data_IF_628837323459
#
_entry.id   IF_628837323459
#
_cell.length_a   1.000
_cell.length_b   1.000
_cell.length_c   1.000
_cell.angle_alpha   90.00
_cell.angle_beta   90.00
_cell.angle_gamma   90.00
#
_symmetry.space_group_name_H-M   'P 1'
#
loop_
_entity.id
_entity.type
_entity.pdbx_description
1 polymer ?
#
# COMPACT_ATOMS: atom_id res chain seq x y z
N UNK A 1 22.66 37.80 55.93
CA UNK A 1 22.12 37.12 54.63
C UNK A 1 23.05 36.81 53.29
N UNK A 2 23.67 35.74 53.60
CA UNK A 2 24.42 35.72 52.39
C UNK A 2 24.39 34.52 51.51
N UNK A 3 24.49 35.71 50.12
CA UNK A 3 23.99 34.75 48.50
C UNK A 3 25.05 34.04 48.28
N UNK A 4 24.34 32.57 48.18
CA UNK A 4 25.88 31.64 47.38
C UNK A 4 25.45 31.98 45.99
N UNK A 5 26.16 32.14 44.59
CA UNK A 5 26.51 32.45 43.23
C UNK A 5 27.07 30.79 43.17
N UNK A 6 26.03 29.95 42.68
CA UNK A 6 26.48 29.06 41.63
C UNK A 6 26.61 28.82 40.45
N UNK A 7 27.76 28.79 40.10
CA UNK A 7 28.09 28.76 38.51
C UNK A 7 28.46 27.54 38.06
N UNK A 8 27.41 27.61 37.21
CA UNK A 8 27.35 25.97 36.52
C UNK A 8 28.08 25.93 35.07
N UNK A 9 29.28 25.56 35.17
CA UNK A 9 30.08 25.10 34.13
C UNK A 9 29.57 23.93 32.97
N UNK A 10 29.10 24.34 31.77
CA UNK A 10 28.63 23.98 30.70
C UNK A 10 29.84 23.09 29.76
N UNK A 11 29.97 21.80 30.28
CA UNK A 11 31.13 21.11 29.39
C UNK A 11 30.37 20.51 28.08
N UNK A 12 30.66 21.32 26.99
CA UNK A 12 29.64 20.78 25.68
C UNK A 12 31.21 18.98 25.11
N UNK A 13 30.81 18.34 25.40
CA UNK A 13 31.46 17.05 24.63
C UNK A 13 31.08 17.17 22.96
N UNK A 14 31.97 17.48 22.46
CA UNK A 14 31.43 16.86 20.69
C UNK A 14 32.02 15.78 20.72
N UNK A 15 30.61 15.11 20.42
CA UNK A 15 30.64 13.54 20.11
C UNK A 15 31.34 13.43 18.71
N UNK A 16 32.33 13.16 17.90
CA UNK A 16 32.34 13.14 16.56
C UNK A 16 32.12 11.80 16.21
N UNK A 17 31.04 11.49 16.00
CA UNK A 17 30.56 10.38 14.93
C UNK A 17 31.05 10.13 13.80
N UNK A 18 31.98 9.06 13.58
CA UNK A 18 32.25 8.33 12.43
C UNK A 18 31.37 8.29 11.30
N UNK A 19 31.59 8.73 10.52
CA UNK A 19 30.79 8.63 9.15
C UNK A 19 30.88 7.71 8.36
N UNK A 20 30.95 6.44 8.77
CA UNK A 20 30.97 4.99 7.87
C UNK A 20 30.03 3.71 8.15
N UNK A 21 28.73 4.33 8.07
CA UNK A 21 28.07 3.20 8.02
C UNK A 21 27.86 2.71 6.41
N UNK A 22 28.02 1.10 6.14
CA UNK A 22 27.84 1.52 4.52
C UNK A 22 26.44 1.33 4.52
N UNK A 23 25.83 1.47 3.08
CA UNK A 23 24.91 1.25 2.69
C UNK A 23 24.43 -0.21 2.34
N UNK A 24 24.29 -0.92 3.33
CA UNK A 24 23.63 -2.08 2.78
C UNK A 24 22.47 -1.93 2.01
N UNK A 25 23.23 -2.32 0.52
CA UNK A 25 21.80 -2.40 -0.69
C UNK A 25 21.29 -3.15 0.09
N UNK A 26 19.77 -2.63 0.26
CA UNK A 26 18.53 -3.65 0.46
C UNK A 26 18.26 -4.88 -0.49
N UNK A 27 19.24 -5.80 -0.35
CA UNK A 27 18.39 -6.72 -1.39
C UNK A 27 16.88 -7.04 -1.64
N UNK A 28 16.46 -6.07 -3.00
CA UNK A 28 15.01 -6.18 -3.15
C UNK A 28 14.49 -7.81 -3.28
N UNK A 29 14.33 -8.34 -1.83
CA UNK A 29 13.86 -9.91 -1.81
C UNK A 29 12.59 -9.62 -2.55
N UNK A 30 12.32 -10.36 -3.78
CA UNK A 30 11.22 -10.65 -4.75
C UNK A 30 9.63 -11.20 -3.47
N UNK A 31 9.44 -10.17 -3.14
CA UNK A 31 7.87 -11.05 -2.20
C UNK A 31 7.03 -11.35 -3.00
N UNK A 32 7.20 -12.99 -2.70
CA UNK A 32 6.47 -13.91 -3.48
C UNK A 32 5.14 -14.33 -3.29
N UNK A 33 5.02 -14.09 -2.04
CA UNK A 33 3.82 -13.70 -0.99
C UNK A 33 3.77 -13.37 -0.75
N UNK A 34 2.39 -13.04 -0.23
CA UNK A 34 1.08 -12.58 1.01
C UNK A 34 1.58 -12.48 2.13
N UNK A 35 1.80 -11.64 3.47
CA UNK A 35 1.93 -11.60 4.64
C UNK A 35 1.18 -12.25 5.41
N UNK A 36 1.86 -12.76 6.00
CA UNK A 36 1.25 -13.76 6.59
C UNK A 36 -0.52 -13.48 7.66
N UNK A 37 -0.21 -12.14 7.82
CA UNK A 37 -1.38 -11.69 8.45
C UNK A 37 -2.61 -10.72 7.42
N UNK A 38 -2.27 -11.13 6.06
CA UNK A 38 -3.28 -11.20 4.81
C UNK A 38 -3.75 -12.11 4.27
N UNK A 39 -5.09 -12.38 4.28
CA UNK A 39 -5.00 -13.76 3.60
C UNK A 39 -6.18 -12.74 1.90
N UNK A 40 -6.16 -13.18 0.77
CA UNK A 40 -6.90 -12.89 -0.54
C UNK A 40 -7.63 -13.33 -0.75
N UNK A 41 -8.13 -14.74 -0.42
CA UNK A 41 -8.98 -15.73 -1.27
C UNK A 41 -8.72 -16.28 -2.28
N UNK A 42 -10.31 -15.68 -3.24
CA UNK A 42 -9.91 -15.68 -4.52
C UNK A 42 -9.39 -15.07 -5.15
N UNK A 43 -8.66 -13.68 -4.71
CA UNK A 43 -7.87 -12.58 -5.20
C UNK A 43 -6.24 -13.02 -4.91
N UNK A 44 -5.92 -14.06 -4.54
CA UNK A 44 -4.86 -14.42 -4.14
C UNK A 44 -3.71 -14.44 -5.29
N UNK A 45 -3.83 -14.47 -6.35
CA UNK A 45 -3.19 -14.81 -7.52
C UNK A 45 -3.01 -13.32 -8.05
N UNK A 46 -4.26 -12.47 -8.19
CA UNK A 46 -4.66 -11.28 -8.36
C UNK A 46 -3.48 -10.39 -7.77
N UNK A 47 -3.43 -10.47 -6.20
CA UNK A 47 -2.68 -9.79 -5.13
C UNK A 47 -1.28 -9.74 -5.24
N UNK A 48 -0.59 -11.33 -5.71
CA UNK A 48 0.67 -11.74 -5.95
C UNK A 48 1.20 -10.89 -7.01
N UNK A 49 0.20 -11.10 -7.99
CA UNK A 49 0.90 -9.78 -9.35
C UNK A 49 0.36 -8.45 -8.90
N UNK A 50 -0.08 -7.84 -8.15
CA UNK A 50 0.15 -6.51 -8.01
C UNK A 50 1.77 -6.48 -6.65
N UNK A 51 1.99 -7.44 -6.13
CA UNK A 51 2.77 -7.36 -5.43
C UNK A 51 4.36 -7.35 -6.38
N UNK A 52 4.17 -8.13 -7.53
CA UNK A 52 5.57 -8.23 -8.56
C UNK A 52 5.28 -7.02 -9.21
N UNK A 53 4.24 -6.27 -9.42
CA UNK A 53 4.82 -5.30 -10.31
C UNK A 53 4.18 -3.69 -9.68
N UNK A 54 3.96 -3.81 -8.63
CA UNK A 54 3.54 -2.14 -7.85
C UNK A 54 4.95 -2.19 -6.49
N UNK A 55 5.44 -1.22 -6.54
CA UNK A 55 6.31 -0.59 -5.33
C UNK A 55 5.37 -0.16 -3.98
N UNK A 56 4.22 0.37 -4.47
CA UNK A 56 3.44 1.16 -3.78
C UNK A 56 2.85 -0.07 -3.02
N UNK A 57 2.46 -1.44 -3.80
CA UNK A 57 1.29 -2.19 -3.67
C UNK A 57 1.94 -3.17 -2.33
N UNK A 58 3.95 -3.24 -2.61
CA UNK A 58 4.89 -3.80 -2.02
C UNK A 58 5.26 -3.37 -0.20
N UNK A 59 5.22 -1.69 -0.69
CA UNK A 59 5.12 -0.68 0.89
C UNK A 59 3.69 -0.77 1.96
N UNK A 60 2.78 -1.06 1.20
CA UNK A 60 1.37 -1.27 2.19
C UNK A 60 1.78 -2.19 2.61
N UNK A 61 1.54 -3.31 2.05
CA UNK A 61 2.03 -5.28 2.44
C UNK A 61 2.92 -5.11 3.78
N UNK A 62 3.71 -4.39 3.20
CA UNK A 62 5.14 -4.29 4.67
C UNK A 62 4.69 -3.55 5.72
N UNK A 63 4.11 -2.39 5.56
CA UNK A 63 3.21 -1.36 6.51
C UNK A 63 2.58 -2.84 7.18
N UNK A 64 1.82 -3.57 6.96
CA UNK A 64 0.58 -4.36 7.42
C UNK A 64 1.26 -5.28 7.78
N UNK A 65 2.01 -6.12 7.63
CA UNK A 65 2.93 -7.35 8.21
C UNK A 65 3.94 -6.67 9.28
N UNK A 66 4.18 -5.41 9.67
CA UNK A 66 4.83 -5.03 10.11
C UNK A 66 3.92 -4.26 11.80
N UNK A 67 2.83 -5.13 11.29
CA UNK A 67 1.41 -4.60 12.72
C UNK A 67 1.17 -6.17 13.32
N UNK A 68 1.64 -6.75 13.70
CA UNK A 68 1.29 -8.17 14.21
C UNK A 68 -0.07 -8.60 14.61
N UNK A 69 -0.89 -7.46 14.86
CA UNK A 69 -1.90 -7.40 15.79
C UNK A 69 -2.83 -7.17 15.00
N UNK A 70 -2.60 -6.96 13.42
CA UNK A 70 -4.07 -6.61 12.57
C UNK A 70 -4.08 -8.11 11.80
N UNK A 71 -5.18 -8.14 11.42
CA UNK A 71 -5.51 -9.13 10.71
C UNK A 71 -6.52 -8.84 9.67
N UNK A 72 -6.28 -8.78 7.87
CA UNK A 72 -7.01 -8.68 6.93
C UNK A 72 -7.47 -9.92 6.07
N UNK A 73 -8.89 -9.68 5.80
CA UNK A 73 -9.10 -10.78 4.90
C UNK A 73 -10.02 -10.36 3.55
N UNK A 74 -9.88 -10.49 2.81
CA UNK A 74 -10.10 -9.93 1.47
C UNK A 74 -10.68 -10.78 0.41
N UNK A 75 -12.19 -10.40 0.34
CA UNK A 75 -13.27 -11.58 -0.32
C UNK A 75 -13.39 -10.83 -1.84
N UNK A 76 -14.10 -11.63 -2.75
CA UNK A 76 -15.42 -11.64 -3.59
C UNK A 76 -16.49 -11.67 -3.22
N UNK A 77 -16.99 -10.29 -3.68
CA UNK A 77 -18.70 -10.55 -3.37
C UNK A 77 -19.63 -10.20 -4.05
N UNK A 78 -20.90 -10.67 -4.48
CA UNK A 78 -21.69 -10.32 -5.02
C UNK A 78 -22.32 -8.58 -5.12
N UNK A 79 -21.99 -8.18 -3.59
CA UNK A 79 -22.46 -7.06 -3.17
C UNK A 79 -22.00 -6.20 -2.28
N UNK A 80 -21.90 -4.75 -1.75
CA UNK A 80 -20.93 -4.70 -0.96
C UNK A 80 -21.74 -3.92 0.17
N UNK A 81 -22.23 -3.80 0.96
CA UNK A 81 -23.57 -3.03 2.07
C UNK A 81 -23.55 -1.83 1.85
N UNK A 82 -22.42 -1.03 1.33
CA UNK A 82 -22.35 0.70 1.21
C UNK A 82 -23.00 0.41 -0.18
N UNK A 83 -22.92 -0.34 -1.34
CA UNK A 83 -23.62 -0.12 -2.64
C UNK A 83 -22.54 0.14 -3.67
N UNK A 84 -21.62 0.27 -2.67
CA UNK A 84 -20.13 0.55 -3.50
C UNK A 84 -19.61 -0.26 -4.73
N UNK A 85 -18.16 -0.40 -5.01
CA UNK A 85 -17.80 -0.67 -5.68
C UNK A 85 -16.74 -2.25 -4.84
N UNK A 86 -16.45 -1.21 -3.26
CA UNK A 86 -15.67 -2.27 -2.82
C UNK A 86 -15.66 -1.79 -1.60
N UNK A 87 -16.01 -2.55 0.21
CA UNK A 87 -15.61 -1.96 0.95
C UNK A 87 -14.86 -2.59 2.60
N UNK A 88 -14.36 -1.49 2.92
CA UNK A 88 -13.29 -1.99 4.43
C UNK A 88 -14.43 -1.76 5.58
N UNK A 89 -14.38 -3.41 6.45
CA UNK A 89 -15.21 -2.93 7.45
C UNK A 89 -14.12 -2.78 8.28
N UNK A 90 -13.78 -2.80 9.73
CA UNK A 90 -12.54 -2.47 10.29
C UNK A 90 -13.57 -2.60 11.53
N UNK A 91 -13.01 -3.31 12.52
CA UNK A 91 -13.54 -4.75 13.82
C UNK A 91 -12.01 -3.60 14.76
N UNK A 92 -11.92 -3.07 16.09
CA UNK A 92 -10.90 -2.60 16.99
C UNK A 92 -11.35 -3.62 18.30
N UNK A 93 -10.80 -4.57 19.10
CA UNK A 93 -10.95 -5.12 19.92
C UNK A 93 -10.56 -4.30 21.18
N UNK A 94 -10.62 -4.87 22.24
CA UNK A 94 -10.11 -4.16 23.57
C UNK A 94 -8.91 -4.06 23.82
N UNK A 95 -7.99 -4.91 23.26
CA UNK A 95 -6.49 -5.57 23.21
C UNK A 95 -5.58 -4.88 22.09
N UNK A 96 -6.69 -4.09 21.59
CA UNK A 96 -5.55 -3.42 20.49
C UNK A 96 -5.33 -4.23 19.30
N UNK A 97 -5.92 -5.42 19.29
CA UNK A 97 -6.47 -6.26 17.82
C UNK A 97 -7.12 -5.33 16.66
N UNK A 98 -6.60 -5.83 15.35
CA UNK A 98 -7.57 -4.85 14.31
C UNK A 98 -7.76 -5.99 13.29
N UNK A 99 -9.08 -6.49 13.19
CA UNK A 99 -9.66 -7.28 12.17
C UNK A 99 -10.04 -6.32 10.98
N UNK A 100 -10.16 -6.24 10.18
CA UNK A 100 -10.66 -5.91 8.50
C UNK A 100 -11.01 -7.09 7.26
N UNK A 101 -12.43 -6.70 7.50
CA UNK A 101 -12.93 -7.49 6.31
C UNK A 101 -12.67 -6.84 4.87
N UNK A 102 -12.10 -6.81 4.12
CA UNK A 102 -12.37 -6.32 2.90
C UNK A 102 -13.22 -6.91 1.75
N UNK A 103 -14.73 -6.32 1.15
CA UNK A 103 -15.44 -6.73 0.33
C UNK A 103 -15.05 -6.28 -1.14
N UNK A 104 -14.80 -6.60 -2.43
CA UNK A 104 -14.61 -6.22 -3.46
C UNK A 104 -15.49 -6.50 -4.13
N UNK A 105 -16.69 -5.88 -5.11
CA UNK A 105 -17.34 -6.92 -5.75
C UNK A 105 -17.27 -7.36 -7.14
N UNK A 106 -17.56 -8.46 -7.54
CA UNK A 106 -17.35 -8.66 -8.93
C UNK A 106 -17.40 -8.09 -10.11
N UNK A 107 -16.28 -8.28 -10.73
CA UNK A 107 -16.10 -7.71 -12.18
C UNK A 107 -15.77 -6.16 -11.70
N UNK A 108 -15.50 -5.81 -10.40
CA UNK A 108 -14.78 -4.43 -10.58
C UNK A 108 -13.26 -4.51 -10.60
N UNK A 109 -12.55 -3.12 -10.90
CA UNK A 109 -11.21 -3.41 -11.08
C UNK A 109 -10.46 -3.34 -9.39
N UNK A 110 -9.96 -4.39 -9.37
CA UNK A 110 -9.17 -5.23 -8.12
C UNK A 110 -7.98 -4.37 -8.08
N UNK A 111 -7.29 -3.92 -8.87
CA UNK A 111 -5.81 -3.57 -8.88
C UNK A 111 -6.15 -2.46 -8.12
N UNK A 112 -7.05 -1.43 -8.85
CA UNK A 112 -6.85 -0.23 -8.19
C UNK A 112 -8.06 -0.38 -6.66
N UNK A 113 -9.06 -1.14 -6.85
CA UNK A 113 -9.88 -0.93 -5.46
C UNK A 113 -8.88 -1.94 -4.12
N UNK A 114 -8.04 -2.97 -4.25
CA UNK A 114 -7.20 -3.66 -3.35
C UNK A 114 -6.35 -2.51 -2.72
N UNK A 115 -5.37 -1.33 -2.97
CA UNK A 115 -4.50 -1.12 -2.66
C UNK A 115 -5.23 0.61 -1.73
N UNK A 116 -6.53 0.32 -2.14
CA UNK A 116 -7.48 1.46 -1.83
C UNK A 116 -7.88 1.44 -0.63
N UNK A 117 -8.66 0.03 -0.55
CA UNK A 117 -9.19 -0.60 1.01
C UNK A 117 -7.73 -1.00 1.65
N UNK A 118 -6.47 -0.96 1.34
CA UNK A 118 -5.71 -1.69 2.08
C UNK A 118 -5.03 -0.21 3.02
N UNK A 119 -5.20 0.74 1.98
CA UNK A 119 -4.58 2.04 2.78
C UNK A 119 -5.76 2.49 3.35
N UNK A 120 -7.39 2.24 3.84
CA UNK A 120 -7.64 2.65 4.94
C UNK A 120 -7.69 1.93 6.77
N UNK A 121 -7.21 0.59 6.20
CA UNK A 121 -6.49 0.06 7.32
C UNK A 121 -5.27 0.42 7.83
N UNK A 122 -4.46 1.04 6.59
CA UNK A 122 -2.81 1.60 7.11
C UNK A 122 -3.04 2.82 7.94
N UNK A 123 -4.34 3.62 7.38
CA UNK A 123 -4.97 4.81 8.43
C UNK A 123 -5.09 4.91 9.75
N UNK A 124 -6.03 3.21 9.64
CA UNK A 124 -6.50 3.20 10.67
C UNK A 124 -5.31 2.37 12.24
N UNK A 125 -3.97 2.01 11.03
CA UNK A 125 -2.91 1.64 12.26
C UNK A 125 -1.90 2.35 12.38
N UNK A 126 -1.91 4.16 11.70
CA UNK A 126 -1.47 5.09 11.90
C UNK A 126 -2.41 5.38 13.09
N UNK A 127 -3.79 5.24 13.14
CA UNK A 127 -4.56 6.07 14.47
C UNK A 127 -4.94 7.12 13.87
N UNK A 128 -4.75 7.36 12.42
CA UNK A 128 -5.70 8.96 11.66
C UNK A 128 -7.44 8.91 12.04
N UNK A 129 -7.12 10.01 12.34
CA UNK A 129 -8.87 10.33 13.32
C UNK A 129 -9.92 10.62 11.86
N UNK A 130 -10.25 9.76 11.33
CA UNK A 130 -11.16 10.33 10.19
C UNK A 130 -12.19 11.30 10.14
N UNK A 131 -12.64 11.92 11.11
CA UNK A 131 -13.41 12.77 11.27
C UNK A 131 -12.64 13.97 11.40
N UNK A 132 -11.12 14.08 11.99
CA UNK A 132 -10.41 15.20 11.63
C UNK A 132 -9.99 15.51 9.95
N UNK A 133 -9.75 14.19 9.52
CA UNK A 133 -10.07 14.31 7.79
C UNK A 133 -11.10 14.75 7.19
N UNK A 134 -12.25 14.85 7.72
CA UNK A 134 -13.09 15.41 7.24
C UNK A 134 -13.17 16.91 7.43
N UNK A 135 -12.74 17.32 8.59
CA UNK A 135 -12.95 18.05 8.66
C UNK A 135 -11.68 19.44 7.85
N UNK A 136 -11.06 18.69 8.06
CA UNK A 136 -9.69 19.11 7.11
C UNK A 136 -10.02 18.82 5.61
N UNK A 137 -11.05 18.85 5.37
CA UNK A 137 -11.58 18.51 3.95
C UNK A 137 -10.37 17.80 2.86
N UNK A 138 -10.12 16.65 3.35
CA UNK A 138 -8.94 15.58 3.10
C UNK A 138 -9.73 13.98 3.27
N UNK A 139 -11.14 14.03 3.35
CA UNK A 139 -12.25 12.83 3.64
C UNK A 139 -13.02 13.26 3.33
N UNK A 140 -14.11 12.42 3.30
CA UNK A 140 -15.81 12.60 2.77
C UNK A 140 -16.45 11.67 3.77
N UNK A 141 -17.39 11.83 3.79
CA UNK A 141 -18.52 10.79 4.16
C UNK A 141 -19.54 10.33 3.18
N UNK A 142 -19.85 9.47 3.28
CA UNK A 142 -20.66 9.12 2.32
C UNK A 142 -22.28 9.18 2.92
N UNK A 143 -23.24 8.56 2.08
CA UNK A 143 -24.84 8.52 2.98
C UNK A 143 -24.66 7.85 3.57
N UNK A 144 -24.24 6.42 3.70
CA UNK A 144 -24.25 5.35 3.66
C UNK A 144 -23.40 5.67 5.37
N UNK A 145 -23.04 6.54 5.77
CA UNK A 145 -21.74 6.80 6.73
C UNK A 145 -20.02 6.48 6.74
N UNK A 146 -19.92 5.61 5.55
CA UNK A 146 -18.17 5.55 4.85
C UNK A 146 -17.79 6.62 4.85
N UNK A 147 -16.14 6.58 5.34
CA UNK A 147 -15.28 7.15 4.94
C UNK A 147 -14.60 7.11 3.52
N UNK A 148 -14.61 8.28 3.39
CA UNK A 148 -13.87 8.26 1.15
C UNK A 148 -12.59 9.03 2.07
N UNK A 149 -10.97 8.73 1.74
CA UNK A 149 -10.05 9.48 1.92
C UNK A 149 -9.01 9.91 0.88
N UNK A 150 -9.04 11.16 0.59
CA UNK A 150 -7.88 11.34 -0.59
C UNK A 150 -7.02 10.77 -0.95
N UNK A 151 -6.57 10.32 0.30
CA UNK A 151 -5.23 9.43 0.90
C UNK A 151 -5.66 7.70 -0.17
N UNK A 152 -6.56 7.23 0.38
CA UNK A 152 -7.41 6.10 -0.08
C UNK A 152 -6.89 6.21 -1.73
N UNK A 153 -7.66 6.97 -2.21
CA UNK A 153 -8.09 7.43 -3.34
C UNK A 153 -6.82 7.47 -4.41
N UNK A 154 -5.42 8.54 -4.00
CA UNK A 154 -5.12 8.42 -4.58
C UNK A 154 -3.50 7.30 -4.56
N UNK A 155 -3.79 6.42 -3.65
CA UNK A 155 -3.07 5.05 -3.74
C UNK A 155 -3.74 4.42 -4.37
N UNK A 156 -4.74 3.79 -4.63
CA UNK A 156 -5.45 2.71 -5.51
C UNK A 156 -5.04 3.34 -7.08
N UNK A 157 -5.14 4.45 -7.51
CA UNK A 157 -4.51 5.24 -8.66
C UNK A 157 -3.32 5.15 -8.52
N UNK A 158 -2.51 5.20 -7.97
CA UNK A 158 -0.81 5.20 -7.79
C UNK A 158 -0.24 3.30 -8.54
N UNK A 159 -1.38 2.32 -7.73
CA UNK A 159 -0.62 1.34 -7.95
C UNK A 159 -1.43 0.53 -9.15
N UNK A 160 -2.89 1.05 -9.68
CA UNK A 160 -3.30 0.62 -11.10
C UNK A 160 -2.37 1.34 -11.92
N UNK A 161 -1.49 2.76 -12.18
CA UNK A 161 -0.68 3.35 -12.79
C UNK A 161 1.19 2.07 -12.79
N UNK A 162 1.40 2.18 -11.67
CA UNK A 162 2.33 1.40 -11.63
C UNK A 162 2.30 -0.05 -12.54
N UNK A 163 0.97 -0.88 -12.03
CA UNK A 163 0.61 -1.75 -12.40
C UNK A 163 0.65 -2.44 -14.04
N UNK A 164 -0.26 -1.09 -14.79
CA UNK A 164 0.13 -0.51 -15.92
C UNK A 164 1.05 -0.53 -16.82
N UNK A 165 1.70 0.25 -16.15
CA UNK A 165 3.04 0.72 -16.97
C UNK A 165 4.15 -0.41 -17.40
N UNK A 166 4.13 -1.33 -16.64
CA UNK A 166 4.84 -3.04 -16.97
C UNK A 166 4.45 -3.42 -17.44
N UNK A 167 3.04 -3.67 -18.15
CA UNK A 167 2.30 -4.27 -19.27
C UNK A 167 2.92 -3.25 -20.84
N UNK A 168 2.99 -2.24 -20.88
CA UNK A 168 2.98 -1.69 -21.79
C UNK A 168 4.85 -1.43 -22.39
N UNK A 169 5.59 -2.19 -22.21
CA UNK A 169 6.96 -2.79 -22.38
C UNK A 169 6.56 -2.86 -23.97
N UNK A 170 7.17 -2.12 -25.06
CA UNK A 170 6.89 -2.28 -26.21
C UNK A 170 7.74 -3.34 -26.40
N UNK A 171 7.23 -4.52 -27.01
CA UNK A 171 7.68 -5.49 -27.64
C UNK A 171 8.88 -4.55 -28.73
N UNK A 172 10.06 -4.93 -28.13
CA UNK A 172 10.79 -4.64 -29.72
C UNK A 172 10.68 -5.07 -30.51
N UNK A 173 10.23 -4.96 -31.80
CA UNK A 173 10.29 -5.49 -33.38
C UNK A 173 11.42 -5.23 -33.23
N UNK A 174 12.45 -6.84 -33.34
CA UNK A 174 13.50 -7.12 -33.77
C UNK A 174 13.30 -6.76 -35.07
N UNK A 175 14.14 -6.10 -35.71
CA UNK A 175 13.79 -4.99 -37.03
C UNK A 175 14.74 -5.94 -38.46
N UNK A 176 14.42 -7.54 -38.03
CA UNK A 176 14.72 -8.17 -39.12
C UNK A 176 13.78 -8.15 -40.11
N UNK A 177 14.55 -7.38 -40.97
CA UNK A 177 13.80 -7.01 -42.82
C UNK A 177 13.15 -8.43 -43.26
N UNK A 178 12.01 -8.57 -43.48
CA UNK A 178 11.36 -9.72 -44.27
C UNK A 178 12.14 -10.03 -45.12
N UNK A 179 12.11 -11.50 -45.47
CA UNK A 179 13.28 -12.01 -46.86
C UNK A 179 12.40 -11.70 -47.76
N UNK A 180 13.04 -11.10 -49.05
CA UNK A 180 12.68 -10.47 -50.27
C UNK A 180 12.12 -12.08 -50.72
N UNK A 181 10.87 -11.79 -50.82
CA UNK A 181 9.84 -12.69 -52.11
C UNK A 181 10.94 -13.31 -53.37
N UNK A 182 11.00 -14.41 -53.00
CA UNK A 182 11.99 -15.74 -54.11
C UNK A 182 10.60 -15.22 -55.37
N UNK A 183 11.08 -14.94 -56.54
CA UNK A 183 10.81 -14.66 -57.75
C UNK A 183 10.36 -16.28 -58.35
N UNK A 184 9.40 -16.73 -58.37
CA UNK A 184 8.97 -17.79 -58.87
C UNK A 184 9.50 -18.67 -60.49
N UNK A 185 10.23 -17.85 -60.96
CA UNK A 185 10.98 -17.51 -62.39
C UNK A 185 12.87 -17.71 -62.16
N UNK A 186 12.90 -18.35 -61.85
CA UNK A 186 14.46 -18.40 -62.11
C UNK A 186 15.20 -20.24 -62.16
#
# INVERSE_FOLDING_TARGET
>A
MRRVRLSVTWVFAVLVFPLGVPLAAASTICQTSLPVNISGGMLEAEMIALLERSETFRAQCRRIAAAPYVRVRIELGPRVASGGRAQTIINRYQEGAIVAFVTIRFAEDYVELIPHELEHIIEQIEGVRLSAEVWAQRASISENGSYETRRATAMGVKVRQEFSALTMEPVQHDGRKPPAPRHPFD
#
